data_IF_756549548232
#
_entry.id   IF_756549548232
#
_cell.length_a   1.000
_cell.length_b   1.000
_cell.length_c   1.000
_cell.angle_alpha   90.00
_cell.angle_beta   90.00
_cell.angle_gamma   90.00
#
_symmetry.space_group_name_H-M   'P 1'
#
loop_
_entity.id
_entity.type
_entity.pdbx_description
1 polymer ?
#
# COMPACT_ATOMS: atom_id res chain seq x y z
N UNK A 1 -26.23 -8.54 18.07
CA UNK A 1 -25.35 -8.44 17.09
C UNK A 1 -25.18 -7.81 17.19
N UNK A 2 -24.40 -7.04 16.69
CA UNK A 2 -24.26 -6.13 15.87
C UNK A 2 -23.54 -6.51 14.67
N UNK A 3 -24.13 -6.16 14.23
CA UNK A 3 -23.30 -6.64 12.88
C UNK A 3 -22.45 -4.86 12.83
N UNK A 4 -21.67 -5.68 12.13
CA UNK A 4 -20.41 -4.94 12.63
C UNK A 4 -20.25 -4.20 10.86
N UNK A 5 -20.84 -3.21 10.82
CA UNK A 5 -20.99 -2.47 8.81
C UNK A 5 -19.04 -1.36 8.92
N UNK A 6 -18.53 -1.73 9.98
CA UNK A 6 -16.91 -0.97 9.87
C UNK A 6 -15.84 -1.84 9.23
N UNK A 7 -15.44 -1.58 8.25
CA UNK A 7 -14.29 -2.10 7.96
C UNK A 7 -13.01 -1.78 8.51
N UNK A 8 -12.30 -2.70 8.45
CA UNK A 8 -10.68 -2.03 9.25
C UNK A 8 -9.78 -2.10 8.15
N UNK A 9 -9.38 -0.77 7.68
CA UNK A 9 -8.59 -0.61 6.68
C UNK A 9 -6.74 -0.43 7.12
N UNK A 10 -6.33 -1.47 6.75
CA UNK A 10 -4.75 -1.82 6.84
C UNK A 10 -3.99 -1.23 6.79
N UNK A 11 -4.05 0.31 6.78
CA UNK A 11 -3.44 1.76 5.91
C UNK A 11 -3.17 2.14 6.76
N UNK A 12 -2.25 3.46 7.02
CA UNK A 12 -1.82 4.90 7.28
C UNK A 12 -2.75 5.55 6.66
N UNK A 13 -2.75 5.04 5.04
CA UNK A 13 -2.84 6.72 4.16
C UNK A 13 -4.70 6.97 4.66
N UNK A 14 -4.44 8.26 5.08
CA UNK A 14 -5.35 9.17 5.27
C UNK A 14 -6.12 9.22 3.45
N UNK A 15 -5.55 9.45 2.41
CA UNK A 15 -6.29 9.34 1.12
C UNK A 15 -6.83 8.16 0.99
N UNK A 16 -6.70 6.77 0.98
CA UNK A 16 -7.81 6.03 1.26
C UNK A 16 -8.68 5.88 1.94
N UNK A 17 -8.78 6.44 3.05
CA UNK A 17 -9.40 6.42 3.81
C UNK A 17 -10.67 7.34 3.55
N UNK A 18 -10.34 8.50 3.35
CA UNK A 18 -11.43 9.58 2.50
C UNK A 18 -12.32 9.10 0.96
N UNK A 19 -11.20 8.22 0.47
CA UNK A 19 -11.71 7.62 -0.62
C UNK A 19 -13.02 6.77 -0.06
N UNK A 20 -12.74 5.82 0.41
CA UNK A 20 -13.55 4.69 1.31
C UNK A 20 -14.90 5.74 1.78
N UNK A 21 -14.62 6.85 2.56
CA UNK A 21 -15.56 7.69 3.33
C UNK A 21 -16.90 8.41 2.26
N UNK A 22 -16.01 8.40 1.39
CA UNK A 22 -16.60 9.45 0.37
C UNK A 22 -17.18 8.58 0.01
N UNK A 23 -17.49 7.11 -0.15
CA UNK A 23 -18.27 6.20 -0.99
C UNK A 23 -18.80 5.62 0.22
N UNK A 24 -19.52 6.74 1.07
CA UNK A 24 -20.48 5.69 2.45
C UNK A 24 -19.84 4.20 3.26
N UNK A 25 -18.69 3.99 2.80
CA UNK A 25 -18.20 2.66 3.24
C UNK A 25 -17.11 3.29 4.70
N UNK A 26 -17.51 2.86 5.77
CA UNK A 26 -17.20 3.48 7.11
C UNK A 26 -16.20 2.87 7.54
N UNK A 27 -14.77 2.69 7.96
CA UNK A 27 -13.92 2.01 7.81
C UNK A 27 -13.10 2.43 9.61
N UNK A 28 -11.89 1.63 9.81
CA UNK A 28 -11.63 2.17 10.94
C UNK A 28 -9.82 2.00 10.63
N UNK A 29 -8.99 2.58 10.85
CA UNK A 29 -7.61 2.57 10.58
C UNK A 29 -7.15 1.63 11.63
N UNK A 30 -6.06 0.60 10.69
CA UNK A 30 -5.71 0.09 12.38
C UNK A 30 -3.93 -0.23 11.14
N UNK A 31 -3.17 0.23 11.68
CA UNK A 31 -1.74 0.36 10.59
C UNK A 31 -1.11 -1.25 11.07
N UNK A 32 -0.69 -1.50 9.58
CA UNK A 32 -0.03 -3.21 10.08
C UNK A 32 1.09 -2.74 10.59
N UNK A 33 1.97 -1.93 10.67
CA UNK A 33 3.11 -1.71 11.03
C UNK A 33 4.16 -2.71 10.48
N UNK A 34 4.17 -3.19 9.13
CA UNK A 34 5.17 -4.10 8.39
C UNK A 34 6.22 -3.29 7.71
N UNK A 35 7.34 -4.32 8.11
CA UNK A 35 8.79 -3.66 7.32
C UNK A 35 8.56 -4.15 6.06
N UNK A 36 8.31 -2.99 5.30
CA UNK A 36 8.21 -3.48 3.92
C UNK A 36 9.31 -3.75 3.20
N UNK A 37 10.43 -2.88 3.38
CA UNK A 37 11.37 -2.97 2.39
C UNK A 37 11.83 -4.25 2.38
N UNK A 38 12.44 -4.95 3.24
CA UNK A 38 13.11 -6.45 2.87
C UNK A 38 12.06 -7.11 2.16
N UNK A 39 10.40 -7.30 2.11
CA UNK A 39 9.91 -8.12 1.73
C UNK A 39 9.74 -7.53 0.27
N UNK A 40 9.88 -6.78 -0.29
CA UNK A 40 9.85 -5.73 -1.67
C UNK A 40 11.13 -5.83 -2.28
N UNK A 41 12.50 -6.00 -1.56
CA UNK A 41 14.12 -6.36 -1.75
C UNK A 41 13.82 -8.08 -2.88
N UNK A 42 12.60 -8.64 -1.57
CA UNK A 42 12.97 -10.21 -1.56
C UNK A 42 11.99 -10.63 -3.11
N UNK A 43 11.04 -9.85 -3.15
CA UNK A 43 9.96 -9.95 -4.48
C UNK A 43 11.10 -9.19 -5.75
N UNK A 44 11.50 -8.01 -5.54
CA UNK A 44 12.30 -7.60 -6.81
C UNK A 44 13.54 -8.38 -7.18
N UNK A 45 14.25 -9.29 -6.17
CA UNK A 45 15.33 -10.51 -6.74
C UNK A 45 14.44 -11.49 -7.50
N UNK A 46 13.44 -11.97 -7.17
CA UNK A 46 12.52 -13.24 -7.60
C UNK A 46 12.29 -12.67 -9.09
N UNK A 47 12.64 -11.09 -9.23
CA UNK A 47 11.75 -11.00 -10.67
C UNK A 47 10.10 -10.44 -10.62
N UNK A 48 9.50 -10.02 -9.61
CA UNK A 48 8.04 -9.94 -9.13
C UNK A 48 8.23 -8.89 -10.19
N UNK A 49 6.91 -8.24 -11.21
CA UNK A 49 6.38 -7.38 -11.51
C UNK A 49 6.30 -6.03 -10.39
N UNK A 50 6.08 -4.96 -10.49
CA UNK A 50 5.56 -4.17 -9.88
C UNK A 50 4.21 -4.69 -9.38
N UNK A 51 3.07 -4.72 -10.27
CA UNK A 51 1.65 -4.77 -9.89
C UNK A 51 2.28 -5.98 -8.95
N UNK A 52 2.47 -7.27 -9.35
CA UNK A 52 2.67 -7.90 -8.56
C UNK A 52 3.22 -7.91 -6.91
N UNK A 53 3.69 -6.98 -6.82
CA UNK A 53 4.89 -6.12 -5.41
C UNK A 53 3.50 -5.73 -5.29
N UNK A 54 3.03 -4.93 -5.43
CA UNK A 54 1.91 -4.18 -4.76
C UNK A 54 0.85 -5.28 -4.20
N UNK A 55 0.60 -6.31 -5.13
CA UNK A 55 -1.09 -7.08 -4.56
C UNK A 55 -0.28 -7.84 -3.49
N UNK A 56 0.89 -8.23 -3.16
CA UNK A 56 1.44 -9.21 -2.28
C UNK A 56 1.56 -8.15 -1.31
N UNK A 57 1.93 -6.64 -1.25
CA UNK A 57 1.99 -6.06 0.29
C UNK A 57 0.78 -5.81 0.77
N UNK A 58 -0.52 -5.68 0.11
CA UNK A 58 -1.11 -5.39 0.33
C UNK A 58 -2.14 -7.00 1.11
N UNK A 59 -1.83 -7.81 0.71
CA UNK A 59 -2.45 -8.85 1.01
C UNK A 59 -1.55 -9.23 2.27
N UNK A 60 -0.20 -9.10 2.13
CA UNK A 60 0.62 -9.10 3.78
C UNK A 60 0.08 -8.39 5.01
N UNK A 61 -0.28 -6.95 4.15
CA UNK A 61 -0.99 -6.35 5.73
C UNK A 61 -2.58 -6.43 5.79
N UNK A 62 -3.15 -6.74 5.09
CA UNK A 62 -4.31 -7.35 5.34
C UNK A 62 -4.36 -8.72 6.14
N UNK A 63 -3.21 -9.72 6.09
CA UNK A 63 -3.22 -10.95 7.27
C UNK A 63 -2.49 -10.41 8.10
N UNK A 64 -2.17 -9.66 8.27
CA UNK A 64 -1.26 -9.37 9.72
C UNK A 64 -2.16 -9.00 10.60
N UNK A 65 -3.52 -7.57 10.00
CA UNK A 65 -3.88 -6.68 10.93
C UNK A 65 -5.41 -7.77 11.34
N UNK A 66 -5.81 -8.86 10.37
CA UNK A 66 -6.50 -9.66 10.71
C UNK A 66 -6.33 -10.61 11.42
N UNK A 67 -5.15 -11.06 11.69
CA UNK A 67 -5.03 -12.18 12.54
C UNK A 67 -4.93 -11.78 14.17
N UNK A 68 -5.29 -10.15 14.05
CA UNK A 68 -5.22 -9.34 15.43
C UNK A 68 -6.55 -9.28 16.03
N UNK A 69 -7.30 -9.03 14.81
CA UNK A 69 -8.97 -8.41 14.35
C UNK A 69 -10.07 -9.52 14.31
N UNK A 70 -9.94 -10.36 14.55
CA UNK A 70 -11.19 -11.31 14.24
C UNK A 70 -11.99 -10.91 14.16
N UNK A 71 -13.22 -11.52 13.80
CA UNK A 71 -14.04 -11.16 13.06
C UNK A 71 -14.66 -10.05 12.25
N UNK A 72 -13.64 -9.01 11.87
CA UNK A 72 -13.51 -7.77 11.01
C UNK A 72 -13.20 -8.38 9.50
N UNK A 73 -13.62 -7.58 8.81
CA UNK A 73 -13.42 -7.59 7.63
C UNK A 73 -12.11 -6.30 7.28
N UNK A 74 -10.99 -7.07 6.65
CA UNK A 74 -9.89 -5.96 7.00
C UNK A 74 -8.88 -6.01 4.92
N UNK A 75 -9.20 -4.93 4.77
CA UNK A 75 -8.99 -4.40 3.46
C UNK A 75 -7.09 -3.79 3.42
N UNK A 76 -6.57 -4.12 2.90
CA UNK A 76 -5.63 -3.96 2.65
C UNK A 76 -4.78 -3.46 1.22
N UNK A 77 -4.05 -2.37 1.13
CA UNK A 77 -3.97 -1.52 0.01
C UNK A 77 -2.33 -1.50 0.10
N UNK A 78 -1.74 -1.12 -1.30
CA UNK A 78 -0.47 -0.86 -1.56
C UNK A 78 -0.41 0.24 -2.95
N UNK A 79 0.50 0.51 -3.13
CA UNK A 79 0.26 1.58 -4.25
C UNK A 79 2.19 1.56 -4.57
N UNK A 80 2.37 1.39 -5.59
CA UNK A 80 4.11 1.50 -6.23
C UNK A 80 4.09 2.31 -7.71
N UNK A 81 4.92 2.83 -7.88
CA UNK A 81 5.12 3.28 -9.29
C UNK A 81 6.38 2.89 -10.24
N UNK A 82 5.73 2.36 -11.18
CA UNK A 82 6.06 1.99 -12.21
C UNK A 82 7.12 2.50 -13.50
N UNK A 83 8.39 2.85 -13.54
CA UNK A 83 8.95 3.51 -14.10
C UNK A 83 9.78 2.44 -15.20
N UNK A 84 9.52 2.24 -16.41
CA UNK A 84 10.53 1.37 -17.11
C UNK A 84 10.95 0.38 -16.68
N UNK A 85 9.81 -0.50 -16.06
CA UNK A 85 9.76 -1.65 -15.22
C UNK A 85 10.84 -1.59 -13.87
N UNK A 86 11.04 -0.36 -13.29
CA UNK A 86 11.72 0.18 -12.12
C UNK A 86 10.85 0.66 -11.18
N UNK A 87 10.75 0.24 -10.04
CA UNK A 87 9.77 0.51 -8.66
C UNK A 87 10.29 1.85 -8.13
N UNK A 88 10.14 2.85 -8.06
CA UNK A 88 9.81 4.20 -7.24
C UNK A 88 9.54 3.93 -6.26
N UNK A 89 10.14 3.85 -5.33
CA UNK A 89 10.15 4.18 -3.47
C UNK A 89 9.22 5.44 -3.01
N UNK A 90 8.51 5.29 -2.00
CA UNK A 90 8.12 6.33 -1.40
C UNK A 90 9.60 7.03 -0.67
N UNK A 91 9.72 8.73 -1.25
CA UNK A 91 10.68 9.25 -0.99
C UNK A 91 10.86 9.54 0.63
N UNK A 92 11.98 9.50 1.09
CA UNK A 92 12.29 9.45 2.60
C UNK A 92 12.81 11.16 3.14
N UNK A 93 13.17 11.54 1.68
CA UNK A 93 13.69 12.99 2.29
C UNK A 93 13.55 13.99 0.94
N UNK A 94 13.38 15.17 0.87
CA UNK A 94 13.02 16.17 0.15
C UNK A 94 14.37 15.96 -1.06
N UNK A 95 15.72 15.72 -0.98
CA UNK A 95 16.33 15.43 -2.49
C UNK A 95 15.59 14.29 -2.93
N UNK A 96 15.74 13.01 -2.33
CA UNK A 96 15.09 11.89 -2.70
C UNK A 96 13.83 12.22 -3.50
N UNK A 97 13.14 13.22 -3.17
CA UNK A 97 11.47 13.31 -3.92
C UNK A 97 12.20 13.93 -4.95
N UNK A 98 13.64 15.17 -4.90
CA UNK A 98 13.42 15.87 -6.54
C UNK A 98 14.01 14.74 -7.60
N UNK A 99 14.83 13.86 -6.63
CA UNK A 99 15.54 12.77 -7.78
C UNK A 99 14.32 12.25 -8.45
N UNK A 100 13.31 11.86 -7.41
CA UNK A 100 12.31 11.01 -8.35
C UNK A 100 11.33 11.84 -9.11
N UNK A 101 11.08 12.79 -9.51
CA UNK A 101 10.75 14.16 -9.73
C UNK A 101 11.43 14.04 -11.10
N UNK A 102 12.54 14.41 -11.55
CA UNK A 102 13.32 14.34 -12.08
C UNK A 102 13.37 13.20 -13.22
N UNK A 103 13.63 11.88 -12.54
CA UNK A 103 13.44 10.48 -12.88
C UNK A 103 11.93 10.02 -14.33
N UNK A 104 10.94 10.90 -13.35
CA UNK A 104 9.42 10.50 -13.99
C UNK A 104 9.76 12.11 -14.91
N UNK A 105 10.33 12.79 -15.14
CA UNK A 105 10.02 14.13 -15.99
C UNK A 105 10.44 13.64 -17.98
N UNK A 106 9.25 13.80 -18.45
CA UNK A 106 9.21 13.70 -19.63
C UNK A 106 9.25 11.67 -19.80
N UNK A 107 8.89 11.21 -18.92
CA UNK A 107 8.71 9.13 -18.99
C UNK A 107 7.11 9.01 -18.50
N UNK A 108 7.20 8.02 -19.01
CA UNK A 108 5.66 7.21 -18.80
C UNK A 108 6.17 6.61 -17.90
N UNK A 109 5.40 6.43 -16.53
CA UNK A 109 5.31 5.69 -15.50
C UNK A 109 3.83 5.44 -15.07
N UNK A 110 3.63 4.09 -14.37
CA UNK A 110 2.12 3.91 -14.15
C UNK A 110 1.77 3.46 -12.58
N UNK A 111 1.18 3.48 -12.25
CA UNK A 111 1.00 3.50 -10.13
C UNK A 111 0.14 2.43 -10.54
#
# INVERSE_FOLDING_TARGET
MQTKNEIILASKSKVRKEILEKNNIKCKVVASNLDEEPIKETLIKKGASPELISKNLAEIKAIKVSSLNNNHIVLGADSVIDLENSIISKPKNRDQALDILKRLNGKEHYL
#
